data_IF_110836199506
#
_entry.id   IF_110836199506
#
_cell.length_a   1.000
_cell.length_b   1.000
_cell.length_c   1.000
_cell.angle_alpha   90.00
_cell.angle_beta   90.00
_cell.angle_gamma   90.00
#
_symmetry.space_group_name_H-M   'P 1'
#
loop_
_entity.id
_entity.type
_entity.pdbx_description
1 polymer ?
#
# COMPACT_ATOMS: atom_id res chain seq x y z
N UNK A 1 -7.57 7.66 8.64
CA UNK A 1 -7.99 6.41 9.31
C UNK A 1 -6.50 5.73 8.93
N UNK A 2 -6.21 4.80 9.48
CA UNK A 2 -4.80 3.76 9.63
C UNK A 2 -5.43 2.35 8.99
N UNK A 3 -4.74 1.72 8.22
CA UNK A 3 -5.14 0.50 7.93
C UNK A 3 -3.82 -0.07 7.39
N UNK A 4 -3.36 -1.49 8.18
CA UNK A 4 -2.15 -1.98 7.62
C UNK A 4 -2.37 -3.31 6.68
N UNK A 5 -1.84 -3.41 5.56
CA UNK A 5 -1.95 -4.38 4.48
C UNK A 5 -0.38 -5.09 4.65
N UNK A 6 -0.54 -6.66 4.21
CA UNK A 6 0.64 -7.89 4.22
C UNK A 6 0.29 -8.80 3.01
N UNK A 7 1.29 -9.16 2.38
CA UNK A 7 1.12 -10.37 2.38
C UNK A 7 1.26 -11.87 3.00
N UNK A 8 0.39 -12.71 2.72
CA UNK A 8 0.80 -13.65 3.45
C UNK A 8 2.52 -14.12 3.68
N UNK A 9 2.75 -14.51 4.79
CA UNK A 9 4.22 -15.23 4.86
C UNK A 9 4.74 -16.02 3.91
N UNK A 10 3.99 -17.09 3.12
CA UNK A 10 4.56 -18.02 2.52
C UNK A 10 4.86 -17.33 0.92
N UNK A 11 4.07 -16.04 0.47
CA UNK A 11 4.01 -15.61 -0.71
C UNK A 11 5.72 -14.77 -0.70
N UNK A 12 6.34 -14.76 -2.13
CA UNK A 12 7.39 -13.80 -2.03
C UNK A 12 7.15 -12.74 -1.57
N UNK A 13 8.13 -11.92 -1.39
CA UNK A 13 7.90 -10.44 -1.16
C UNK A 13 7.92 -9.88 -2.33
N UNK A 14 6.64 -8.82 -2.50
CA UNK A 14 6.86 -7.58 -3.36
C UNK A 14 7.99 -6.87 -3.61
N UNK A 15 8.06 -6.43 -5.20
CA UNK A 15 9.18 -5.17 -5.25
C UNK A 15 8.13 -4.03 -5.34
N UNK A 16 8.46 -2.78 -4.52
CA UNK A 16 7.91 -1.40 -4.75
C UNK A 16 7.43 -0.74 -6.08
N UNK A 17 8.16 -1.65 -6.95
CA UNK A 17 7.56 -1.50 -8.12
C UNK A 17 6.17 -2.06 -8.86
N UNK A 18 5.90 -3.06 -8.36
CA UNK A 18 4.76 -3.95 -8.82
C UNK A 18 3.68 -3.44 -7.73
N UNK A 19 3.80 -2.69 -6.52
CA UNK A 19 2.73 -1.73 -5.76
C UNK A 19 2.39 -0.85 -6.66
N UNK A 20 3.53 0.16 -6.81
CA UNK A 20 3.13 1.44 -7.39
C UNK A 20 2.65 1.11 -9.21
N UNK A 21 3.13 0.32 -9.78
CA UNK A 21 2.15 -0.05 -10.48
C UNK A 21 0.65 -0.58 -10.73
N UNK A 22 0.52 -1.73 -9.68
CA UNK A 22 -0.87 -1.82 -9.09
C UNK A 22 -1.70 -0.58 -8.84
N UNK A 23 -1.39 0.03 -8.37
CA UNK A 23 -1.69 1.58 -8.35
C UNK A 23 -2.34 2.55 -9.27
N UNK A 24 -1.17 2.44 -9.93
CA UNK A 24 -1.38 3.07 -11.33
C UNK A 24 -2.20 2.82 -12.43
N UNK A 25 -2.75 0.99 -11.92
CA UNK A 25 -3.71 0.41 -12.63
C UNK A 25 -5.17 0.80 -12.11
N UNK A 26 -5.17 1.42 -11.17
CA UNK A 26 -6.23 1.83 -10.44
C UNK A 26 -6.50 3.28 -10.63
N UNK A 27 -5.87 4.26 -11.49
CA UNK A 27 -5.56 5.46 -12.19
C UNK A 27 -4.88 6.14 -11.03
N UNK A 28 -4.33 5.85 -9.81
CA UNK A 28 -3.99 6.67 -8.59
C UNK A 28 -2.35 6.92 -9.49
N UNK A 29 -1.93 8.70 -9.10
CA UNK A 29 -0.74 9.06 -10.21
C UNK A 29 0.05 8.51 -8.70
N UNK A 30 0.88 7.50 -8.22
CA UNK A 30 1.76 6.84 -7.40
C UNK A 30 3.10 6.91 -7.61
N UNK A 31 3.96 7.98 -6.21
CA UNK A 31 5.20 7.68 -6.73
C UNK A 31 5.90 7.41 -5.71
N UNK A 32 7.13 6.39 -5.86
CA UNK A 32 7.58 5.96 -4.96
C UNK A 32 8.33 7.21 -4.59
N UNK A 33 8.77 7.60 -3.25
CA UNK A 33 9.83 8.46 -2.36
C UNK A 33 10.47 7.69 -1.72
N UNK A 34 11.81 7.44 -2.11
CA UNK A 34 13.11 6.92 -1.06
C UNK A 34 13.42 7.63 -0.11
N UNK A 35 13.41 7.89 1.46
CA UNK A 35 14.27 8.30 2.04
C UNK A 35 15.09 7.58 2.74
N UNK A 36 16.37 8.23 3.50
CA UNK A 36 17.08 7.22 4.41
C UNK A 36 16.43 6.66 5.72
N UNK A 37 15.30 7.09 6.37
CA UNK A 37 13.91 6.87 7.42
C UNK A 37 12.87 5.92 7.36
N UNK A 38 12.94 5.34 5.96
CA UNK A 38 11.47 5.04 5.59
C UNK A 38 11.48 5.02 3.63
N UNK A 39 10.66 4.12 3.24
CA UNK A 39 10.31 4.65 1.87
C UNK A 39 8.27 4.54 2.25
N UNK A 40 7.91 5.72 1.01
CA UNK A 40 6.88 6.33 1.27
C UNK A 40 5.96 5.83 -0.06
N UNK A 41 5.23 6.18 -0.58
CA UNK A 41 4.67 5.90 -2.06
C UNK A 41 3.09 7.27 -1.94
N UNK A 42 3.46 8.13 -2.47
CA UNK A 42 3.05 9.24 -2.77
C UNK A 42 1.76 9.24 -3.95
N UNK A 43 1.13 10.13 -3.24
CA UNK A 43 -0.71 10.18 -4.67
C UNK A 43 -0.43 11.84 -5.34
N UNK A 44 -0.48 12.01 -6.12
CA UNK A 44 -0.16 13.60 -6.51
C UNK A 44 -1.96 14.15 -6.61
N UNK A 45 -2.08 15.16 -5.58
CA UNK A 45 -2.91 15.81 -5.47
C UNK A 45 -4.19 15.01 -4.43
N UNK A 46 -3.21 13.70 -3.52
CA UNK A 46 -4.27 13.36 -3.02
C UNK A 46 -3.05 13.84 -1.29
N UNK A 47 -4.17 13.62 -0.31
CA UNK A 47 -3.67 13.47 1.28
C UNK A 47 -3.35 12.32 1.91
N UNK A 48 -4.21 11.04 1.28
CA UNK A 48 -3.73 9.82 1.64
C UNK A 48 -2.36 9.45 1.16
N UNK A 49 -1.60 8.39 1.74
CA UNK A 49 -0.18 8.42 2.20
C UNK A 49 0.21 7.10 2.29
N UNK A 50 1.06 6.22 1.59
CA UNK A 50 1.21 4.68 1.84
C UNK A 50 2.46 4.80 2.67
N UNK A 51 2.84 4.28 3.43
CA UNK A 51 4.18 4.06 4.20
C UNK A 51 4.73 2.45 3.68
N UNK A 52 5.39 2.29 3.38
CA UNK A 52 6.12 0.82 2.93
C UNK A 52 7.21 0.88 4.37
N UNK A 53 7.79 -0.86 4.66
CA UNK A 53 8.83 -1.14 5.22
C UNK A 53 9.40 -2.33 4.10
N UNK A 54 10.65 -1.34 3.33
CA UNK A 54 11.05 -1.91 2.58
C UNK A 54 12.97 -2.33 2.56
N UNK A 55 13.08 -3.53 2.47
CA UNK A 55 14.13 -4.02 2.21
C UNK A 55 14.76 -4.67 0.79
N UNK A 56 15.67 -3.74 0.48
CA UNK A 56 16.68 -3.64 -0.82
C UNK A 56 15.61 -3.69 -1.78
N UNK A 57 14.51 -2.96 -1.89
CA UNK A 57 13.23 -2.27 -3.00
C UNK A 57 12.11 -3.46 -2.92
N UNK A 58 12.76 -4.66 -1.63
CA UNK A 58 11.40 -5.89 -1.83
C UNK A 58 10.56 -5.17 -0.77
N UNK A 59 9.25 -5.58 -0.53
CA UNK A 59 7.93 -5.45 0.67
C UNK A 59 7.14 -6.95 1.19
N UNK A 60 6.79 -7.06 2.20
CA UNK A 60 6.00 -7.63 2.84
C UNK A 60 4.47 -6.71 3.10
N UNK A 61 4.70 -5.62 3.62
CA UNK A 61 4.03 -4.93 4.44
C UNK A 61 4.35 -3.31 4.04
N UNK A 62 2.58 -3.11 4.21
CA UNK A 62 2.41 -1.12 4.01
C UNK A 62 1.65 -0.85 4.47
N UNK A 63 1.15 0.57 5.12
CA UNK A 63 0.06 0.78 5.79
C UNK A 63 -0.22 2.01 5.47
N UNK A 64 -1.68 2.30 5.27
CA UNK A 64 -2.23 3.12 4.27
C UNK A 64 -2.62 4.13 4.99
N UNK A 65 -2.15 5.47 5.36
CA UNK A 65 -2.89 6.72 6.37
C UNK A 65 -3.80 7.43 5.15
N UNK A 66 -5.26 7.00 5.34
CA UNK A 66 -6.22 7.29 4.74
C UNK A 66 -6.49 9.15 5.57
N UNK A 67 -6.46 10.03 4.68
CA UNK A 67 -7.00 11.28 4.60
C UNK A 67 -9.15 11.48 4.77
N UNK A 68 -9.13 12.49 5.66
CA UNK A 68 -10.70 12.61 5.48
C UNK A 68 -10.84 13.06 3.93
N UNK A 69 -12.43 12.69 3.43
CA UNK A 69 -13.06 12.81 2.53
C UNK A 69 -12.54 12.23 1.17
N UNK A 70 -11.70 11.22 1.03
CA UNK A 70 -11.06 10.66 0.05
C UNK A 70 -11.39 8.94 0.16
N UNK A 71 -12.30 8.56 0.37
CA UNK A 71 -13.36 7.04 0.29
C UNK A 71 -12.85 6.56 -0.98
N UNK A 72 -12.89 7.71 -1.98
CA UNK A 72 -12.90 6.68 -3.36
C UNK A 72 -11.59 6.22 -3.49
N UNK A 73 -10.25 6.99 -2.87
CA UNK A 73 -9.01 6.77 -3.28
C UNK A 73 -8.49 5.71 -2.66
N UNK A 74 -9.25 5.80 -1.17
CA UNK A 74 -8.87 4.43 -0.07
C UNK A 74 -9.46 3.20 -0.81
N UNK A 75 -10.63 3.23 -1.59
CA UNK A 75 -10.68 2.17 -2.35
C UNK A 75 -10.15 1.42 -2.94
N UNK A 76 -9.54 2.60 -4.08
CA UNK A 76 -8.96 2.17 -5.14
C UNK A 76 -7.20 1.54 -4.70
N UNK A 77 -7.01 2.59 -3.02
CA UNK A 77 -5.59 1.17 -3.40
C UNK A 77 -5.94 0.24 -2.74
N UNK A 78 -6.86 -0.16 -1.72
CA UNK A 78 -7.32 -1.36 -1.39
C UNK A 78 -7.57 -2.16 -2.64
N UNK A 79 -8.43 -1.76 -3.69
CA UNK A 79 -7.88 -3.01 -4.48
C UNK A 79 -6.86 -3.26 -5.01
N UNK A 80 -6.04 -2.24 -5.26
CA UNK A 80 -4.30 -2.34 -5.49
C UNK A 80 -4.07 -3.36 -4.94
N UNK A 81 -4.23 -3.43 -3.56
CA UNK A 81 -3.31 -4.40 -2.46
C UNK A 81 -4.53 -6.00 -2.89
N UNK A 82 -5.81 -5.82 -3.06
CA UNK A 82 -6.41 -7.04 -3.09
C UNK A 82 -6.07 -7.66 -4.37
N UNK A 83 -5.68 -6.79 -5.70
CA UNK A 83 -5.23 -7.56 -6.54
C UNK A 83 -3.53 -8.25 -6.52
N UNK A 84 -3.18 -7.74 -5.92
CA UNK A 84 -1.31 -8.29 -5.64
C UNK A 84 -1.85 -10.04 -4.75
N UNK A 85 -2.83 -9.72 -3.65
CA UNK A 85 -2.93 -10.93 -3.21
C UNK A 85 -2.45 -10.61 -1.56
N UNK A 86 -2.61 -9.67 -1.29
CA UNK A 86 -2.63 -8.81 -0.23
C UNK A 86 -3.68 -8.60 1.10
N UNK A 87 -3.80 -9.07 2.42
CA UNK A 87 -4.68 -8.87 2.94
C UNK A 87 -4.43 -7.39 4.36
N UNK A 88 -5.47 -7.30 4.68
CA UNK A 88 -5.60 -6.77 5.61
C UNK A 88 -5.30 -7.02 7.38
N UNK A 89 -4.62 -6.29 7.96
CA UNK A 89 -4.21 -6.65 9.44
C UNK A 89 -4.98 -5.71 10.53
N UNK A 90 -5.60 -6.11 11.29
CA UNK A 90 -5.91 -5.27 12.57
C UNK A 90 -5.79 -6.51 14.27
N UNK A 91 -6.24 -5.94 14.97
CA UNK A 91 -6.38 -6.47 16.60
C UNK A 91 -7.05 -7.99 16.50
N UNK A 92 -7.85 -8.09 15.28
CA UNK A 92 -8.74 -9.52 15.68
C UNK A 92 -8.01 -10.71 14.42
N UNK A 93 -6.58 -9.99 14.08
CA UNK A 93 -5.79 -10.69 12.94
C UNK A 93 -6.10 -10.09 11.55
N UNK A 94 -5.44 -11.26 10.72
CA UNK A 94 -5.55 -10.99 9.29
C UNK A 94 -6.85 -11.11 8.49
N UNK A 95 -7.40 -10.25 7.29
CA UNK A 95 -8.60 -10.47 6.80
C UNK A 95 -8.78 -9.95 5.17
N UNK A 96 -9.54 -10.79 4.31
CA UNK A 96 -9.69 -10.10 2.99
C UNK A 96 -9.95 -9.26 2.42
N UNK A 97 -9.30 -8.69 2.00
CA UNK A 97 -9.14 -6.95 1.37
C UNK A 97 -10.51 -7.29 0.10
#
# INVERSE_FOLDING_TARGET
METRVHLPDSEPPATIREVVAALKKQKLIAKHDKQSWGDWINLDGLQTVISIESMSGLTTSATIEQAEGEDDTFSSIIAAFRKLGWSGEDEDGSYAL
#
